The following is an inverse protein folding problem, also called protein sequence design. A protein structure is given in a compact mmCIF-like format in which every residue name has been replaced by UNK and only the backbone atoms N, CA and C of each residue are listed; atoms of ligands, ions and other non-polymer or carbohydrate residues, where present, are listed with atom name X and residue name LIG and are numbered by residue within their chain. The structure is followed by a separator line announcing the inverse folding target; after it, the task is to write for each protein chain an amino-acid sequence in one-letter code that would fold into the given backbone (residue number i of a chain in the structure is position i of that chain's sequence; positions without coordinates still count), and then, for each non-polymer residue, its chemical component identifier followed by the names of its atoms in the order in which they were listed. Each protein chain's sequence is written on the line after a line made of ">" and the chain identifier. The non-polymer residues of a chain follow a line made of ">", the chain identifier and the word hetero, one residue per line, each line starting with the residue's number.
data_IF_509556364285
#
_entry.id   IF_509556364285
#
_cell.length_a   1.000
_cell.length_b   1.000
_cell.length_c   1.000
_cell.angle_alpha   90.00
_cell.angle_beta   90.00
_cell.angle_gamma   90.00
#
_symmetry.space_group_name_H-M   'P 1'
#
loop_
_entity.id
_entity.type
_entity.pdbx_description
1 polymer ?
#
# COMPACT_ATOMS: atom_id res chain seq x y z
N UNK A 1 84.58 -45.88 36.08
CA UNK A 1 84.10 -45.94 34.66
C UNK A 1 82.99 -44.75 34.06
N UNK A 2 83.97 -44.12 33.55
CA UNK A 2 84.00 -43.81 32.23
C UNK A 2 82.93 -44.35 31.45
N UNK A 3 82.04 -43.58 30.59
CA UNK A 3 81.93 -42.11 29.79
C UNK A 3 80.49 -41.75 29.27
N UNK A 4 80.55 -40.54 29.24
CA UNK A 4 79.81 -39.81 27.91
C UNK A 4 78.20 -40.14 27.87
N UNK A 5 77.67 -38.67 27.19
CA UNK A 5 76.34 -38.53 27.47
C UNK A 5 75.60 -38.26 26.06
N UNK A 6 74.56 -37.54 26.19
CA UNK A 6 73.54 -37.09 24.73
C UNK A 6 72.97 -36.14 25.37
N UNK A 7 72.98 -34.92 24.57
CA UNK A 7 72.49 -33.48 23.99
C UNK A 7 70.75 -33.67 24.00
N UNK A 8 70.34 -32.55 24.58
CA UNK A 8 69.45 -31.09 23.79
C UNK A 8 68.07 -31.49 23.47
N UNK A 9 67.17 -30.77 23.72
CA UNK A 9 66.72 -29.94 23.02
C UNK A 9 65.17 -29.13 23.81
N UNK A 10 65.69 -27.85 24.09
CA UNK A 10 64.74 -26.63 23.30
C UNK A 10 63.23 -26.36 23.80
N UNK A 11 63.29 -25.55 24.24
CA UNK A 11 62.58 -24.49 24.83
C UNK A 11 61.37 -24.13 23.75
N UNK A 12 60.39 -24.88 23.60
CA UNK A 12 59.45 -24.30 22.43
C UNK A 12 58.16 -23.04 23.17
N UNK A 13 58.51 -22.32 22.62
CA UNK A 13 57.13 -21.13 23.25
C UNK A 13 55.85 -21.33 22.87
N UNK A 14 54.98 -20.87 23.39
CA UNK A 14 53.82 -20.91 23.66
C UNK A 14 53.28 -19.78 22.89
N UNK A 15 52.27 -19.74 21.77
CA UNK A 15 51.84 -19.00 20.86
C UNK A 15 50.54 -19.55 21.01
N UNK A 16 49.63 -18.84 21.85
CA UNK A 16 48.43 -19.01 21.92
C UNK A 16 47.75 -18.09 20.50
N UNK A 17 47.73 -19.24 19.70
CA UNK A 17 46.44 -18.57 18.74
C UNK A 17 44.75 -18.46 19.35
N UNK A 18 44.71 -17.65 19.72
CA UNK A 18 43.11 -17.23 20.10
C UNK A 18 42.71 -17.70 18.64
N UNK A 19 41.95 -18.43 18.06
CA UNK A 19 41.27 -18.40 16.93
C UNK A 19 40.07 -17.85 17.56
N UNK A 20 39.67 -16.32 17.27
CA UNK A 20 38.29 -15.70 17.19
C UNK A 20 37.42 -16.07 15.67
N UNK A 21 36.70 -17.34 16.82
CA UNK A 21 35.55 -17.63 15.23
C UNK A 21 34.58 -16.91 15.85
N UNK A 22 34.76 -15.61 14.77
CA UNK A 22 33.61 -15.06 14.48
C UNK A 22 32.24 -15.89 14.00
N UNK A 23 31.80 -16.11 14.98
CA UNK A 23 30.20 -16.71 14.84
C UNK A 23 29.49 -15.57 13.82
N UNK A 24 29.84 -15.49 12.80
CA UNK A 24 28.67 -15.02 12.01
C UNK A 24 27.34 -16.02 11.60
N UNK A 25 26.60 -15.58 12.74
CA UNK A 25 25.08 -16.77 12.53
C UNK A 25 24.75 -17.15 11.20
N UNK A 26 24.28 -18.32 10.98
CA UNK A 26 24.00 -19.03 9.48
C UNK A 26 23.20 -17.89 9.08
N UNK A 27 23.41 -17.18 8.07
CA UNK A 27 22.15 -16.15 7.30
C UNK A 27 21.03 -17.50 6.85
N UNK A 28 19.84 -17.30 7.70
CA UNK A 28 18.68 -18.24 7.49
C UNK A 28 18.10 -17.62 5.86
N UNK A 29 18.75 -18.57 5.36
CA UNK A 29 18.12 -18.57 3.59
C UNK A 29 17.36 -19.50 3.55
N UNK A 30 16.08 -19.13 2.22
CA UNK A 30 15.05 -19.68 1.76
C UNK A 30 15.56 -20.84 1.12
N UNK A 31 14.53 -21.91 1.49
CA UNK A 31 14.68 -23.00 0.62
C UNK A 31 14.27 -23.14 -0.28
N UNK A 32 14.66 -22.21 -1.44
CA UNK A 32 14.37 -22.33 -3.13
C UNK A 32 14.30 -21.08 -3.75
N UNK A 33 13.88 -20.36 -4.83
CA UNK A 33 13.90 -19.18 -4.90
C UNK A 33 12.67 -18.29 -3.42
N UNK A 34 13.88 -16.56 -3.43
CA UNK A 34 13.35 -15.75 -2.61
C UNK A 34 11.64 -15.65 -2.70
N UNK A 35 10.70 -15.49 -1.75
CA UNK A 35 9.16 -15.46 -1.96
C UNK A 35 9.38 -13.18 -2.09
N UNK A 36 7.99 -13.12 -2.89
CA UNK A 36 7.98 -11.64 -3.58
C UNK A 36 6.54 -11.44 -2.44
N UNK A 37 7.03 -10.25 -2.46
CA UNK A 37 6.12 -9.79 -1.66
C UNK A 37 5.74 -8.49 -2.96
N UNK A 38 3.93 -8.37 -3.19
CA UNK A 38 2.88 -7.57 -3.65
C UNK A 38 2.89 -6.03 -2.89
N UNK A 39 3.72 -5.31 -2.77
CA UNK A 39 3.27 -3.71 -2.86
C UNK A 39 2.38 -2.97 -3.14
N UNK A 40 1.62 -2.54 -2.75
CA UNK A 40 0.34 -1.68 -3.89
C UNK A 40 0.40 -0.41 -2.62
N UNK A 41 0.21 0.96 -3.41
CA UNK A 41 0.53 2.09 -2.87
C UNK A 41 -0.80 3.29 -3.20
N UNK A 42 -1.13 3.75 -2.44
CA UNK A 42 -2.48 4.13 -2.52
C UNK A 42 -2.14 6.19 -2.11
N UNK A 43 -2.50 6.49 -2.96
CA UNK A 43 -2.78 7.01 -4.42
C UNK A 43 -1.66 6.21 -5.57
N UNK A 44 -1.64 5.94 -6.46
CA UNK A 44 -0.97 4.80 -7.70
C UNK A 44 -0.18 5.85 -7.71
N UNK A 45 -0.60 7.14 -7.94
CA UNK A 45 0.76 7.96 -8.43
C UNK A 45 2.26 8.63 -7.63
N UNK A 46 1.69 7.92 -6.22
CA UNK A 46 3.16 7.54 -5.36
C UNK A 46 4.03 7.09 -5.68
N UNK A 47 5.49 7.85 -5.31
CA UNK A 47 6.17 7.44 -5.57
C UNK A 47 6.84 6.42 -4.37
N UNK A 48 7.29 4.87 -5.02
CA UNK A 48 7.67 4.08 -4.13
C UNK A 48 9.01 3.49 -3.86
N UNK A 49 9.57 3.95 -2.41
CA UNK A 49 11.04 3.31 -2.75
C UNK A 49 11.39 1.88 -1.22
N UNK A 50 12.71 1.40 -1.02
CA UNK A 50 12.76 0.25 -0.64
C UNK A 50 14.04 0.29 0.25
N UNK A 51 14.81 0.28 0.88
CA UNK A 51 15.49 0.61 1.70
C UNK A 51 16.15 1.80 1.31
N UNK A 52 15.26 2.72 0.88
CA UNK A 52 16.10 4.05 0.10
C UNK A 52 16.14 3.66 -1.37
N UNK A 53 16.28 2.42 -2.06
CA UNK A 53 16.12 2.85 -3.03
C UNK A 53 14.60 2.98 -3.81
N UNK A 54 14.72 4.12 -5.10
CA UNK A 54 13.68 4.03 -6.03
C UNK A 54 12.83 2.79 -6.43
N UNK A 55 11.52 2.32 -6.52
CA UNK A 55 10.88 1.70 -7.87
C UNK A 55 10.16 2.36 -8.27
N UNK A 56 9.77 3.53 -8.35
CA UNK A 56 8.62 3.98 -8.84
C UNK A 56 7.43 4.34 -8.49
N UNK A 57 6.48 4.65 -9.41
CA UNK A 57 5.22 4.71 -9.04
C UNK A 57 4.31 3.44 -9.40
N UNK A 58 2.91 3.23 -8.80
CA UNK A 58 2.26 1.96 -9.15
C UNK A 58 2.57 0.95 -8.03
N UNK A 59 1.85 -0.26 -8.38
CA UNK A 59 2.22 -1.27 -7.75
C UNK A 59 3.71 -2.16 -7.90
N UNK A 60 4.14 -2.65 -7.30
CA UNK A 60 5.18 -3.35 -7.30
C UNK A 60 5.84 -4.54 -6.68
N UNK A 61 6.23 -5.79 -7.83
CA UNK A 61 6.87 -6.98 -6.86
C UNK A 61 7.85 -6.91 -6.33
N UNK A 62 8.37 -6.89 -5.02
CA UNK A 62 9.95 -7.15 -4.52
C UNK A 62 10.24 -8.26 -3.81
N UNK A 63 11.23 -8.68 -4.09
CA UNK A 63 11.91 -10.14 -3.70
C UNK A 63 12.56 -9.40 -2.35
N UNK A 64 11.90 -10.83 -1.51
CA UNK A 64 12.62 -10.41 -0.35
C UNK A 64 13.23 -11.99 0.23
N UNK A 65 14.96 -11.35 -0.49
CA UNK A 65 15.53 -12.33 -0.39
C UNK A 65 16.50 -13.18 1.23
N UNK A 66 16.21 -12.02 2.02
CA UNK A 66 16.59 -12.34 3.10
C UNK A 66 15.64 -12.05 4.21
N UNK A 67 15.11 -13.58 5.63
CA UNK A 67 14.24 -13.37 6.23
C UNK A 67 14.28 -12.63 7.17
N UNK A 68 15.56 -12.36 7.83
CA UNK A 68 15.81 -11.50 8.78
C UNK A 68 16.46 -10.14 8.45
N UNK A 69 15.83 -9.82 7.29
CA UNK A 69 16.19 -8.49 6.81
C UNK A 69 15.21 -7.72 7.20
N UNK A 70 15.10 -6.62 7.74
CA UNK A 70 14.47 -5.49 7.61
C UNK A 70 13.96 -4.52 6.75
N UNK A 71 12.69 -4.45 5.57
CA UNK A 71 12.57 -3.84 4.44
C UNK A 71 11.79 -2.79 5.25
N UNK A 72 12.36 -1.82 4.64
CA UNK A 72 11.41 -0.34 4.98
C UNK A 72 11.20 0.11 3.83
N UNK A 73 9.88 0.16 3.22
CA UNK A 73 9.30 0.41 2.57
C UNK A 73 8.45 1.80 3.01
N UNK A 74 8.79 2.67 1.58
CA UNK A 74 8.54 4.06 2.19
C UNK A 74 7.50 4.92 0.48
N UNK A 75 6.58 5.16 0.61
CA UNK A 75 5.91 6.16 0.02
C UNK A 75 5.71 7.73 0.17
N UNK A 76 5.59 8.39 -0.99
CA UNK A 76 5.36 9.50 -1.06
C UNK A 76 4.68 10.09 -2.12
N UNK A 77 3.69 11.09 -2.31
CA UNK A 77 3.58 12.26 -2.97
C UNK A 77 2.90 13.33 -2.48
N UNK A 78 2.89 14.60 -3.80
CA UNK A 78 2.10 15.77 -3.36
C UNK A 78 0.88 15.75 -2.76
N UNK A 79 0.65 16.38 -1.92
CA UNK A 79 -0.48 16.36 -1.45
C UNK A 79 -0.65 15.48 0.02
N UNK A 80 0.02 14.42 -0.06
CA UNK A 80 -0.22 13.20 0.63
C UNK A 80 0.49 13.64 1.97
N UNK A 81 0.70 13.22 3.08
CA UNK A 81 1.65 12.75 4.06
C UNK A 81 2.36 11.68 3.96
N UNK A 82 3.76 11.49 4.13
CA UNK A 82 4.38 10.35 3.57
C UNK A 82 4.22 8.87 4.58
N UNK A 83 4.15 7.75 3.88
CA UNK A 83 3.68 6.65 4.34
C UNK A 83 4.81 5.92 4.59
N UNK A 84 5.18 5.38 5.76
CA UNK A 84 6.48 4.28 6.24
C UNK A 84 5.77 2.81 6.63
N UNK A 85 6.77 1.81 5.88
CA UNK A 85 6.11 0.38 6.93
C UNK A 85 7.10 -0.20 6.59
N UNK A 86 7.80 -0.96 8.01
CA UNK A 86 8.96 -1.89 8.02
C UNK A 86 8.16 -3.24 8.40
N UNK A 87 9.09 -4.33 7.96
CA UNK A 87 8.92 -5.70 8.44
C UNK A 87 10.03 -6.48 8.07
N UNK A 88 10.05 -7.45 8.89
CA UNK A 88 11.08 -8.39 8.60
C UNK A 88 10.77 -9.13 7.24
N UNK A 89 11.80 -9.71 6.56
CA UNK A 89 11.65 -10.32 5.20
C UNK A 89 10.61 -12.05 5.60
N UNK A 90 10.61 -12.68 6.50
CA UNK A 90 9.78 -13.62 7.10
C UNK A 90 8.92 -13.28 6.79
N UNK A 91 8.04 -11.97 7.75
CA UNK A 91 6.71 -11.89 7.42
C UNK A 91 6.07 -11.13 6.30
N UNK A 92 7.19 -10.94 5.68
CA UNK A 92 6.96 -10.39 3.92
C UNK A 92 6.14 -11.42 3.07
N UNK A 93 6.80 -12.43 3.29
CA UNK A 93 6.76 -14.03 2.07
C UNK A 93 5.45 -14.64 1.69
N UNK A 94 5.11 -13.91 0.48
CA UNK A 94 3.86 -14.31 -0.12
C UNK A 94 3.12 -13.30 0.55
N UNK A 95 3.08 -11.86 0.88
CA UNK A 95 2.45 -10.90 1.51
C UNK A 95 1.91 -10.20 0.58
N UNK A 96 0.26 -9.08 0.56
CA UNK A 96 0.67 -8.06 0.01
C UNK A 96 0.49 -7.00 1.18
N UNK A 97 1.22 -6.08 1.06
CA UNK A 97 1.79 -5.25 1.78
C UNK A 97 0.61 -4.08 1.06
N UNK A 98 0.12 -3.48 1.65
CA UNK A 98 -0.51 -2.05 1.90
C UNK A 98 0.10 -0.87 2.14
N UNK A 99 0.67 0.02 0.92
CA UNK A 99 0.90 1.39 1.67
C UNK A 99 -0.34 2.37 1.38
N UNK A 100 -1.39 3.07 2.04
CA UNK A 100 -1.82 4.21 2.08
C UNK A 100 -1.70 5.49 2.79
N UNK A 101 -1.57 6.27 1.57
CA UNK A 101 -1.00 7.37 1.82
C UNK A 101 -2.31 8.49 2.78
N UNK A 102 -1.99 9.14 3.19
CA UNK A 102 -3.24 10.28 4.01
C UNK A 102 -3.05 11.47 3.22
N UNK A 103 -4.39 12.16 2.86
CA UNK A 103 -4.40 13.40 2.03
C UNK A 103 -4.26 14.63 3.23
N UNK A 104 -3.51 15.24 2.37
CA UNK A 104 -3.53 16.79 3.40
C UNK A 104 -4.56 17.24 4.02
N UNK A 105 -4.78 17.26 5.28
CA UNK A 105 -6.02 17.86 5.83
C UNK A 105 -6.73 16.89 6.45
N UNK A 106 -6.84 15.43 5.91
CA UNK A 106 -7.20 14.54 6.44
C UNK A 106 -7.32 13.95 8.29
N UNK A 107 -7.54 13.89 8.77
CA UNK A 107 -7.73 14.02 10.21
C UNK A 107 -6.15 13.55 10.84
N UNK A 108 -5.17 14.28 11.06
CA UNK A 108 -3.60 13.70 11.32
C UNK A 108 -3.79 12.61 12.38
N UNK A 109 -4.36 12.38 13.63
CA UNK A 109 -3.98 11.37 14.31
C UNK A 109 -4.99 10.26 13.82
N UNK A 110 -5.81 10.11 12.63
CA UNK A 110 -6.37 8.99 12.01
C UNK A 110 -5.60 8.11 11.09
N UNK A 111 -4.43 7.00 11.55
CA UNK A 111 -3.97 5.94 10.47
C UNK A 111 -5.41 5.44 9.67
N UNK A 112 -4.70 5.72 8.62
CA UNK A 112 -5.24 4.77 7.33
C UNK A 112 -4.88 3.39 6.53
N UNK A 113 -5.93 2.37 6.92
CA UNK A 113 -5.38 1.00 6.05
C UNK A 113 -6.14 1.14 4.99
N UNK A 114 -5.48 -0.32 4.39
CA UNK A 114 -5.90 -0.53 2.95
C UNK A 114 -7.27 -1.01 3.07
N UNK A 115 -7.84 -1.92 4.30
CA UNK A 115 -9.43 -2.74 4.49
C UNK A 115 -9.78 -1.51 5.41
N UNK A 116 -9.81 -0.46 5.39
CA UNK A 116 -10.64 0.41 6.16
C UNK A 116 -11.81 1.21 5.60
N UNK A 117 -12.38 0.28 4.72
CA UNK A 117 -13.43 1.29 3.82
C UNK A 117 -14.12 2.55 4.18
N UNK A 118 -14.49 2.97 5.43
CA UNK A 118 -15.23 3.62 6.15
C UNK A 118 -14.32 4.94 6.07
N UNK A 119 -12.76 4.81 6.68
CA UNK A 119 -11.47 5.99 5.88
C UNK A 119 -11.03 5.90 4.83
N UNK A 120 -11.48 4.74 4.29
CA UNK A 120 -10.84 5.09 2.31
C UNK A 120 -12.42 6.12 2.05
N UNK A 121 -13.14 5.67 2.11
CA UNK A 121 -14.69 6.52 2.00
C UNK A 121 -14.37 7.95 2.34
N UNK A 122 -13.83 8.24 3.52
CA UNK A 122 -13.99 10.01 4.23
C UNK A 122 -12.75 10.07 3.69
N UNK A 123 -11.49 9.63 3.04
CA UNK A 123 -10.17 10.10 2.20
C UNK A 123 -10.83 10.48 1.07
N UNK A 124 -11.51 9.43 0.42
CA UNK A 124 -12.41 9.80 -0.79
C UNK A 124 -13.33 11.06 -1.07
N UNK A 125 -14.15 11.10 0.09
CA UNK A 125 -14.91 12.14 0.12
C UNK A 125 -13.93 13.84 -0.05
N UNK A 126 -13.05 14.18 0.94
CA UNK A 126 -11.89 14.62 1.15
C UNK A 126 -11.08 15.65 -0.48
N UNK A 127 -10.48 14.25 -1.30
CA UNK A 127 -10.50 14.44 -1.93
C UNK A 127 -10.73 15.01 -3.48
N UNK A 128 -12.35 14.00 -3.36
CA UNK A 128 -13.37 14.73 -4.14
C UNK A 128 -13.82 16.79 -4.38
N UNK A 129 -13.98 16.66 -2.93
CA UNK A 129 -14.00 17.86 -2.70
C UNK A 129 -13.11 18.88 -2.98
N UNK A 130 -12.13 18.21 -3.02
CA UNK A 130 -10.72 19.14 -2.66
C UNK A 130 -10.63 19.68 -4.69
N UNK A 131 -11.03 18.95 -5.70
CA UNK A 131 -11.02 18.81 -7.20
C UNK A 131 -10.31 17.64 -7.39
N UNK A 132 -9.95 16.62 -6.70
CA UNK A 132 -8.66 15.73 -6.88
C UNK A 132 -9.33 14.41 -7.55
N UNK A 133 -10.48 14.43 -8.23
CA UNK A 133 -11.37 13.34 -8.97
C UNK A 133 -10.73 12.35 -9.60
N UNK A 134 -9.73 12.38 -10.00
CA UNK A 134 -8.88 11.26 -10.08
C UNK A 134 -8.71 10.28 -9.17
N UNK A 135 -7.73 10.80 -7.94
CA UNK A 135 -7.58 10.02 -6.67
C UNK A 135 -8.72 9.85 -5.48
N UNK A 136 -9.67 10.90 -5.97
CA UNK A 136 -11.07 10.05 -5.08
C UNK A 136 -11.70 9.00 -6.06
N UNK A 137 -11.45 8.86 -6.97
CA UNK A 137 -11.73 7.55 -7.66
C UNK A 137 -11.21 6.68 -7.03
N UNK A 138 -9.92 6.15 -7.35
CA UNK A 138 -9.16 5.45 -6.77
C UNK A 138 -9.24 5.09 -5.17
N UNK A 139 -9.53 5.93 -4.61
CA UNK A 139 -9.82 5.97 -2.82
C UNK A 139 -11.17 4.83 -3.14
N UNK A 140 -12.04 5.68 -3.08
CA UNK A 140 -13.38 5.54 -3.52
C UNK A 140 -13.76 3.47 -4.17
N UNK A 141 -12.72 3.52 -4.87
CA UNK A 141 -12.59 1.85 -5.35
C UNK A 141 -12.49 1.38 -4.21
N UNK A 142 -11.36 1.63 -3.85
CA UNK A 142 -10.88 0.57 -2.57
C UNK A 142 -11.31 0.75 -1.53
N UNK A 143 -12.84 1.89 -1.27
CA UNK A 143 -13.48 1.50 0.16
C UNK A 143 -14.33 0.57 -0.51
N UNK A 144 -15.22 0.42 -1.99
CA UNK A 144 -16.16 -0.22 -2.13
C UNK A 144 -15.64 -1.54 -2.07
N UNK A 145 -14.87 -2.00 -2.72
CA UNK A 145 -14.19 -3.42 -2.57
C UNK A 145 -13.92 -3.83 -1.29
N UNK A 146 -13.24 -3.15 0.10
CA UNK A 146 -12.98 -3.45 0.84
C UNK A 146 -14.81 -3.29 1.98
N UNK A 147 -15.38 -2.53 1.70
CA UNK A 147 -16.59 -2.08 2.47
C UNK A 147 -17.81 -1.92 1.13
N UNK A 148 -18.07 -2.79 1.02
CA UNK A 148 -19.21 -2.73 -0.36
C UNK A 148 -20.53 -2.33 0.67
N UNK A 149 -20.91 -2.75 1.65
CA UNK A 149 -22.10 -2.05 2.47
C UNK A 149 -21.48 -0.83 2.97
N UNK A 150 -20.66 0.35 2.52
CA UNK A 150 -20.48 1.49 3.08
C UNK A 150 -20.73 2.42 2.13
N UNK A 151 -22.03 2.94 2.62
CA UNK A 151 -22.70 3.63 1.59
C UNK A 151 -22.09 5.02 0.70
N UNK A 152 -21.47 5.64 2.29
CA UNK A 152 -20.40 6.75 1.39
C UNK A 152 -19.32 6.33 0.54
N UNK A 153 -19.23 4.71 0.42
CA UNK A 153 -18.01 4.82 -0.59
C UNK A 153 -18.70 4.76 -1.73
N UNK A 154 -20.22 4.29 -2.07
CA UNK A 154 -20.55 4.52 -3.35
C UNK A 154 -21.17 5.47 -3.44
N UNK A 155 -21.43 6.77 -3.06
CA UNK A 155 -21.88 7.77 -3.09
C UNK A 155 -20.98 8.95 -3.67
N UNK A 156 -19.06 8.76 -3.10
CA UNK A 156 -18.34 9.29 -3.63
C UNK A 156 -17.90 9.00 -4.45
N UNK A 157 -17.82 7.31 -4.97
CA UNK A 157 -17.24 6.74 -6.18
C UNK A 157 -18.19 7.19 -7.37
N UNK A 158 -19.49 7.51 -6.95
CA UNK A 158 -20.09 7.59 -7.98
C UNK A 158 -19.85 9.43 -8.13
N UNK A 159 -19.55 10.07 -7.08
CA UNK A 159 -18.92 11.82 -7.67
C UNK A 159 -17.87 11.74 -8.80
N UNK A 160 -16.68 10.95 -8.05
CA UNK A 160 -15.11 10.86 -8.77
C UNK A 160 -15.72 10.60 -10.09
N UNK A 161 -16.95 9.39 -10.44
CA UNK A 161 -16.83 8.92 -12.00
C UNK A 161 -17.19 10.07 -12.26
N UNK A 162 -18.63 10.80 -11.88
CA UNK A 162 -19.00 11.72 -12.57
C UNK A 162 -18.40 12.57 -12.86
N UNK A 163 -17.86 13.44 -12.25
CA UNK A 163 -16.51 14.56 -12.43
C UNK A 163 -15.33 14.26 -13.75
N UNK A 164 -15.16 12.87 -13.27
CA UNK A 164 -14.20 12.42 -14.72
C UNK A 164 -15.33 11.71 -16.35
N UNK A 165 -16.31 12.23 -16.26
CA UNK A 165 -16.97 11.79 -17.03
C UNK A 165 -17.76 10.25 -17.49
N UNK A 166 -17.51 9.42 -16.49
CA UNK A 166 -17.97 7.98 -16.20
C UNK A 166 -19.16 7.92 -16.06
N UNK A 167 -20.76 8.69 -16.81
CA UNK A 167 -21.61 8.75 -16.57
C UNK A 167 -22.34 7.46 -16.34
N UNK A 168 -22.17 6.15 -17.04
CA UNK A 168 -23.02 4.98 -17.00
C UNK A 168 -22.19 3.94 -15.16
N UNK A 169 -21.20 4.51 -14.93
CA UNK A 169 -20.41 4.22 -13.99
C UNK A 169 -21.25 4.88 -12.56
N UNK A 170 -21.00 6.45 -12.83
CA UNK A 170 -21.69 7.17 -11.64
C UNK A 170 -23.36 6.85 -11.29
N UNK A 171 -24.07 6.79 -12.82
CA UNK A 171 -25.49 6.10 -12.01
C UNK A 171 -25.50 4.93 -11.31
N UNK A 172 -24.69 3.85 -11.30
CA UNK A 172 -24.30 2.94 -10.75
C UNK A 172 -23.90 2.64 -9.25
N UNK A 173 -23.58 3.50 -8.58
CA UNK A 173 -22.81 3.79 -7.31
C UNK A 173 -23.47 4.53 -6.77
N UNK A 174 -24.24 5.77 -7.64
CA UNK A 174 -25.38 6.34 -7.29
C UNK A 174 -26.51 5.64 -6.79
N UNK A 175 -27.17 4.64 -7.63
CA UNK A 175 -28.16 3.92 -7.26
C UNK A 175 -27.87 2.93 -6.23
N UNK A 176 -26.34 2.22 -6.42
CA UNK A 176 -26.44 1.28 -5.24
C UNK A 176 -26.21 1.99 -3.37
N UNK A 177 -26.13 3.49 -3.66
CA UNK A 177 -26.09 4.22 -3.01
C UNK A 177 -27.11 4.38 -2.17
N UNK A 178 -27.83 5.11 -3.10
CA UNK A 178 -29.50 4.75 -2.56
C UNK A 178 -30.63 4.21 -2.29
N UNK A 179 -29.73 2.85 -2.54
CA UNK A 179 -30.36 1.30 -2.06
C UNK A 179 -29.85 1.34 -0.74
N UNK A 180 -28.75 1.44 -0.27
CA UNK A 180 -27.64 1.23 0.74
C UNK A 180 -28.22 2.23 2.29
N UNK A 181 -28.36 3.82 1.68
CA UNK A 181 -28.68 4.37 2.35
C UNK A 181 -30.37 5.10 1.86
N UNK A 182 -31.58 4.40 2.14
CA UNK A 182 -32.69 4.75 1.65
C UNK A 182 -33.10 6.00 2.77
N UNK A 183 -32.88 6.13 3.99
CA UNK A 183 -32.89 7.96 4.40
C UNK A 183 -31.92 9.15 4.53
N UNK A 184 -31.14 8.99 4.07
CA UNK A 184 -30.08 9.57 3.74
C UNK A 184 -30.59 11.17 3.57
N UNK A 185 -29.99 12.23 4.01
CA UNK A 185 -30.65 13.47 3.69
C UNK A 185 -30.20 14.00 2.38
N UNK A 186 -29.23 13.73 1.64
CA UNK A 186 -29.03 13.79 0.46
C UNK A 186 -29.61 13.05 -0.75
N UNK A 187 -30.38 12.33 -0.29
CA UNK A 187 -30.95 11.74 -1.01
C UNK A 187 -31.82 11.78 -2.36
N UNK A 188 -32.48 12.88 -2.25
CA UNK A 188 -33.18 13.66 -3.15
C UNK A 188 -31.78 14.63 -3.79
N UNK A 189 -30.97 14.80 -3.63
CA UNK A 189 -30.40 15.51 -4.51
C UNK A 189 -29.52 14.49 -5.55
N UNK A 190 -28.94 13.38 -4.76
CA UNK A 190 -27.99 12.03 -5.52
C UNK A 190 -29.36 11.47 -6.60
N UNK A 191 -30.52 11.52 -6.32
CA UNK A 191 -31.74 11.22 -6.89
C UNK A 191 -31.78 11.26 -8.33
N UNK A 192 -31.72 12.81 -7.54
CA UNK A 192 -32.01 14.14 -9.15
C UNK A 192 -30.73 13.82 -10.43
N UNK A 193 -29.45 13.57 -9.66
CA UNK A 193 -28.16 13.53 -10.12
C UNK A 193 -28.51 12.55 -11.11
N UNK A 194 -28.77 10.96 -10.71
CA UNK A 194 -28.98 9.66 -11.42
C UNK A 194 -30.22 9.76 -12.72
N UNK A 195 -31.27 10.77 -12.60
CA UNK A 195 -32.07 11.24 -13.23
C UNK A 195 -30.98 11.80 -14.59
N UNK A 196 -30.83 12.81 -14.34
CA UNK A 196 -29.76 13.79 -15.07
C UNK A 196 -28.79 13.03 -16.24
N UNK A 197 -28.40 12.03 -15.43
CA UNK A 197 -27.46 11.43 -16.02
C UNK A 197 -27.93 10.69 -16.91
N UNK A 198 -28.94 10.03 -16.74
CA UNK A 198 -29.88 9.10 -17.37
C UNK A 198 -30.71 9.83 -18.11
N UNK A 199 -31.22 10.98 -18.68
CA UNK A 199 -31.39 11.54 -19.73
C UNK A 199 -30.41 12.07 -20.76
N UNK A 200 -29.36 12.16 -19.75
CA UNK A 200 -28.44 12.66 -20.97
C UNK A 200 -27.84 11.48 -21.94
N UNK A 201 -28.24 10.13 -21.43
CA UNK A 201 -27.64 9.13 -22.11
C UNK A 201 -28.85 8.64 -22.88
N UNK A 202 -29.94 9.58 -22.62
CA UNK A 202 -31.11 9.16 -23.55
C UNK A 202 -30.82 10.08 -25.24
N UNK A 203 -30.30 10.65 -25.25
CA UNK A 203 -30.11 11.52 -26.60
C UNK A 203 -28.84 11.43 -27.12
N UNK A 204 -28.86 9.93 -27.82
CA UNK A 204 -27.93 10.06 -28.84
C UNK A 204 -28.26 10.99 -30.77
N UNK A 205 -27.70 11.74 -30.31
CA UNK A 205 -27.44 12.36 -32.09
C UNK A 205 -28.59 13.08 -32.66
N UNK A 206 -29.42 13.91 -31.96
CA UNK A 206 -30.43 14.85 -32.87
C UNK A 206 -28.82 15.49 -34.30
N UNK A 207 -28.52 14.55 -34.85
CA UNK A 207 -27.50 15.30 -35.93
C UNK A 207 -27.80 14.79 -37.29
N UNK A 208 -28.12 15.19 -38.34
CA UNK A 208 -28.42 14.95 -39.70
C UNK A 208 -27.34 14.78 -40.24
#
# INVERSE_FOLDING_TARGET
>A
MQSVPRRGLLRTAALGVTCAVACAAPKETWRGAPPEVLVDVLPRIAELSVDGAPLGSGPHTVPVPDPAHVYVFRAAAPGFAPGERSANGASLAGTRLGLVLRPTGFGDARRLDLDDGAGLAAAAALLARTGHHLTALEYAERAVEVGPEVPLGHRVLGEAAHALGRRKRAIQEYSTYLQLAPDAPDRSVVQRRVEELRGDLTIPGVGQ
#
